data_IF_156446865134
#
_entry.id   IF_156446865134
#
_cell.length_a   1.000
_cell.length_b   1.000
_cell.length_c   1.000
_cell.angle_alpha   90.00
_cell.angle_beta   90.00
_cell.angle_gamma   90.00
#
_symmetry.space_group_name_H-M   'P 1'
#
loop_
_entity.id
_entity.type
_entity.pdbx_description
1 polymer ?
#
# COMPACT_ATOMS: atom_id res chain seq x y z
N UNK A 1 -20.93 -42.87 -48.11
CA UNK A 1 -20.43 -43.32 -46.70
C UNK A 1 -20.58 -41.80 -46.02
N UNK A 2 -21.71 -41.23 -45.40
CA UNK A 2 -21.39 -39.90 -45.02
C UNK A 2 -21.09 -39.35 -44.14
N UNK A 3 -20.32 -38.43 -44.03
CA UNK A 3 -19.60 -37.43 -43.11
C UNK A 3 -19.96 -37.71 -41.54
N UNK A 4 -18.76 -37.83 -40.87
CA UNK A 4 -18.81 -38.05 -39.32
C UNK A 4 -17.37 -37.65 -39.04
N UNK A 5 -17.18 -36.38 -39.85
CA UNK A 5 -15.65 -35.92 -39.00
C UNK A 5 -16.28 -34.36 -39.30
N UNK A 6 -17.11 -33.76 -38.57
CA UNK A 6 -16.96 -32.50 -37.78
C UNK A 6 -17.45 -31.99 -36.68
N UNK A 7 -17.57 -33.23 -35.01
CA UNK A 7 -18.23 -33.22 -34.00
C UNK A 7 -16.72 -32.74 -33.32
N UNK A 8 -15.79 -33.36 -33.60
CA UNK A 8 -14.50 -33.34 -32.71
C UNK A 8 -13.69 -31.98 -32.37
N UNK A 9 -13.91 -30.96 -33.44
CA UNK A 9 -13.00 -29.63 -33.73
C UNK A 9 -13.68 -28.86 -32.98
N UNK A 10 -15.34 -29.04 -32.42
CA UNK A 10 -16.08 -27.97 -32.30
C UNK A 10 -16.10 -27.76 -30.34
N UNK A 11 -15.76 -28.88 -29.99
CA UNK A 11 -15.35 -29.10 -28.35
C UNK A 11 -14.25 -28.82 -27.94
N UNK A 12 -13.18 -28.25 -28.91
CA UNK A 12 -11.68 -28.09 -27.98
C UNK A 12 -11.84 -26.67 -28.28
N UNK A 13 -12.73 -25.84 -28.49
CA UNK A 13 -12.61 -24.13 -28.27
C UNK A 13 -13.44 -23.76 -27.37
N UNK A 14 -14.14 -24.65 -26.59
CA UNK A 14 -15.06 -24.15 -25.36
C UNK A 14 -14.29 -23.78 -23.90
N UNK A 15 -12.98 -24.19 -24.06
CA UNK A 15 -11.86 -24.83 -23.16
C UNK A 15 -11.27 -23.59 -22.50
N UNK A 16 -11.49 -22.97 -23.51
CA UNK A 16 -10.53 -21.11 -22.99
C UNK A 16 -11.34 -20.03 -22.80
N UNK A 17 -12.54 -20.57 -21.30
CA UNK A 17 -13.14 -19.59 -20.47
C UNK A 17 -12.20 -20.02 -19.82
N UNK A 18 -11.09 -19.21 -20.28
CA UNK A 18 -9.61 -18.27 -18.68
C UNK A 18 -10.73 -17.72 -17.95
N UNK A 19 -11.00 -18.36 -16.39
CA UNK A 19 -11.72 -17.69 -15.83
C UNK A 19 -10.71 -15.95 -15.51
N UNK A 20 -11.25 -14.91 -16.07
CA UNK A 20 -10.48 -13.63 -15.56
C UNK A 20 -11.21 -13.68 -14.05
N UNK A 21 -10.41 -14.49 -12.91
CA UNK A 21 -10.40 -13.69 -11.65
C UNK A 21 -9.81 -12.07 -12.41
N UNK A 22 -10.31 -11.71 -12.62
CA UNK A 22 -9.84 -9.97 -12.94
C UNK A 22 -9.80 -9.62 -10.88
N UNK A 23 -8.89 -9.67 -10.71
CA UNK A 23 -8.11 -9.22 -9.44
C UNK A 23 -8.81 -8.02 -9.26
N UNK A 24 -10.00 -7.65 -8.78
CA UNK A 24 -10.81 -6.49 -8.85
C UNK A 24 -9.82 -5.51 -8.30
N UNK A 25 -9.70 -4.74 -9.24
CA UNK A 25 -8.20 -3.58 -8.22
C UNK A 25 -9.35 -2.92 -7.10
N UNK A 26 -8.72 -2.71 -6.04
CA UNK A 26 -9.82 -2.03 -5.54
C UNK A 26 -9.50 -0.38 -6.05
N UNK A 27 -10.18 0.66 -5.78
CA UNK A 27 -10.61 1.90 -6.21
C UNK A 27 -9.56 2.77 -5.73
N UNK A 28 -9.13 2.42 -4.14
CA UNK A 28 -7.77 3.24 -3.43
C UNK A 28 -6.66 2.69 -4.38
N UNK A 29 -6.44 1.56 -4.57
CA UNK A 29 -5.35 1.15 -5.67
C UNK A 29 -5.35 1.84 -6.93
N UNK A 30 -6.31 1.94 -7.76
CA UNK A 30 -6.68 2.53 -8.36
C UNK A 30 -6.17 4.43 -8.92
N UNK A 31 -6.75 4.92 -7.43
CA UNK A 31 -6.12 6.32 -7.33
C UNK A 31 -5.02 6.69 -7.26
N UNK A 32 -4.19 5.93 -6.01
CA UNK A 32 -2.73 5.68 -6.17
C UNK A 32 -2.68 5.15 -7.07
N UNK A 33 -2.36 4.55 -8.04
CA UNK A 33 -2.04 4.20 -9.50
C UNK A 33 -1.85 5.34 -10.53
N UNK A 34 -3.22 6.35 -10.60
CA UNK A 34 -3.01 7.46 -11.55
C UNK A 34 -2.44 8.46 -10.38
N UNK A 35 -2.63 8.75 -8.74
CA UNK A 35 -1.88 9.90 -8.46
C UNK A 35 -0.25 9.48 -8.40
N UNK A 36 0.17 8.82 -8.61
CA UNK A 36 1.88 8.40 -8.75
C UNK A 36 1.96 8.35 -10.64
N UNK A 37 1.37 8.02 -11.05
CA UNK A 37 1.43 8.25 -12.64
C UNK A 37 1.60 9.91 -12.88
N UNK A 38 0.62 10.81 -12.16
CA UNK A 38 0.96 12.22 -12.69
C UNK A 38 1.61 12.71 -12.20
N UNK A 39 2.30 11.91 -10.50
CA UNK A 39 4.11 12.44 -10.41
C UNK A 39 4.91 12.21 -11.16
N UNK A 40 4.67 10.91 -11.99
CA UNK A 40 5.53 10.45 -12.28
C UNK A 40 6.03 11.82 -13.91
N UNK A 41 4.69 11.62 -14.52
CA UNK A 41 4.92 12.47 -15.65
C UNK A 41 5.67 14.12 -15.53
N UNK A 42 5.17 14.29 -14.05
CA UNK A 42 5.96 15.39 -13.61
C UNK A 42 7.39 15.52 -13.30
N UNK A 43 7.92 14.09 -13.43
CA UNK A 43 9.00 13.90 -13.08
C UNK A 43 9.57 13.98 -11.74
N UNK A 44 8.79 14.02 -10.40
CA UNK A 44 8.86 13.83 -9.24
C UNK A 44 9.23 12.87 -8.63
N UNK A 45 9.76 12.95 -7.64
CA UNK A 45 10.21 11.85 -6.38
C UNK A 45 9.28 11.71 -5.45
N UNK A 46 8.97 10.69 -4.93
CA UNK A 46 7.50 10.36 -4.26
C UNK A 46 7.79 8.79 -3.25
N UNK A 47 7.67 8.76 -2.06
CA UNK A 47 7.17 7.70 -1.27
C UNK A 47 5.77 7.73 -0.82
N UNK A 48 5.47 6.12 -1.41
CA UNK A 48 3.76 5.97 -0.67
C UNK A 48 3.70 4.97 0.23
N UNK A 49 3.05 4.61 0.80
CA UNK A 49 2.35 3.85 2.28
C UNK A 49 1.48 3.17 1.63
N UNK A 50 1.51 2.04 1.83
CA UNK A 50 0.02 0.92 2.05
C UNK A 50 0.02 0.43 3.34
N UNK A 51 -0.69 0.34 4.22
CA UNK A 51 -1.31 -0.54 5.22
C UNK A 51 -2.06 -1.72 5.46
N UNK A 52 -1.69 -2.72 4.99
CA UNK A 52 -3.08 -3.77 4.72
C UNK A 52 -3.15 -4.93 6.26
N UNK A 53 -3.87 -4.59 7.05
CA UNK A 53 -4.29 -5.70 7.71
C UNK A 53 -5.11 -6.71 7.54
N UNK A 54 -4.45 -7.86 7.91
CA UNK A 54 -5.83 -9.28 7.54
C UNK A 54 -6.62 -9.43 8.58
N UNK A 55 -7.58 -8.59 8.28
CA UNK A 55 -8.65 -8.37 9.30
C UNK A 55 -10.14 -8.66 9.04
N UNK A 56 -11.16 -8.64 10.20
CA UNK A 56 -12.43 -8.66 9.59
C UNK A 56 -12.86 -6.99 8.52
N UNK A 57 -13.57 -7.81 7.04
CA UNK A 57 -13.64 -6.87 6.17
C UNK A 57 -15.48 -6.67 6.61
N UNK A 58 -15.65 -5.27 6.83
CA UNK A 58 -16.72 -5.09 7.08
C UNK A 58 -17.49 -4.64 6.09
N UNK A 59 -18.12 -5.86 5.46
CA UNK A 59 -19.13 -5.85 4.07
C UNK A 59 -20.73 -4.77 4.57
N UNK A 60 -20.32 -3.80 4.71
CA UNK A 60 -21.27 -2.93 4.79
C UNK A 60 -21.63 -2.20 3.48
N UNK A 61 -23.09 -3.14 2.81
CA UNK A 61 -23.93 -2.20 1.91
C UNK A 61 -23.44 -0.35 1.62
N UNK A 62 -22.50 -0.31 0.90
CA UNK A 62 -22.33 1.06 0.65
C UNK A 62 -23.90 1.96 0.47
N UNK A 63 -24.44 2.90 1.00
CA UNK A 63 -25.29 3.89 0.81
C UNK A 63 -24.77 4.95 -0.70
N UNK A 64 -24.95 4.92 -1.90
CA UNK A 64 -24.34 5.17 -2.55
C UNK A 64 -24.17 6.66 -2.79
N UNK A 65 -24.62 7.55 -2.16
CA UNK A 65 -25.17 8.95 -2.32
C UNK A 65 -24.05 9.66 -1.24
N UNK A 66 -23.46 9.34 -0.37
CA UNK A 66 -22.53 10.02 0.67
C UNK A 66 -21.05 9.26 1.13
N UNK A 67 -20.47 10.33 0.45
CA UNK A 67 -18.78 9.79 1.02
C UNK A 67 -18.76 9.78 2.59
N UNK A 68 -19.39 10.80 2.80
CA UNK A 68 -19.84 11.12 4.53
C UNK A 68 -19.86 9.81 5.43
N UNK A 69 -20.10 8.79 4.74
CA UNK A 69 -21.01 7.20 5.49
C UNK A 69 -19.66 6.38 4.97
N UNK A 70 -18.51 6.71 3.88
CA UNK A 70 -18.15 5.77 3.27
C UNK A 70 -16.63 5.52 4.52
N UNK A 71 -16.59 3.77 5.08
CA UNK A 71 -15.86 3.47 5.75
C UNK A 71 -14.74 3.00 4.94
N UNK A 72 -12.99 3.61 5.44
CA UNK A 72 -12.04 3.54 4.88
C UNK A 72 -11.91 1.79 5.19
N UNK A 73 -11.93 0.98 4.22
CA UNK A 73 -10.84 -0.37 4.49
C UNK A 73 -9.55 -0.65 4.30
N UNK A 74 -9.19 0.62 3.82
CA UNK A 74 -7.49 1.05 3.07
C UNK A 74 -7.13 2.15 3.23
N UNK A 75 -6.58 2.52 4.21
CA UNK A 75 -5.53 4.43 3.83
C UNK A 75 -4.19 3.87 3.18
N UNK A 76 -3.90 4.88 2.18
CA UNK A 76 -2.96 5.06 1.66
C UNK A 76 -2.12 6.65 1.74
N UNK A 77 -0.97 6.59 2.48
CA UNK A 77 -0.74 7.61 2.01
C UNK A 77 0.85 8.28 0.72
N UNK A 78 0.59 9.10 0.68
CA UNK A 78 1.60 9.50 -0.25
C UNK A 78 2.25 10.88 0.32
N UNK A 79 3.85 10.88 -0.50
CA UNK A 79 4.87 11.99 -0.06
C UNK A 79 5.83 12.21 -1.24
N UNK A 80 5.51 13.67 -1.34
CA UNK A 80 6.18 13.98 -2.87
C UNK A 80 6.75 15.51 -2.11
N UNK A 81 7.83 16.04 -3.33
CA UNK A 81 7.93 17.72 -2.89
C UNK A 81 7.37 18.06 -4.85
N UNK A 82 6.72 19.44 -4.61
CA UNK A 82 5.95 20.20 -5.48
C UNK A 82 6.45 21.72 -5.34
N UNK A 83 7.20 22.50 -6.08
CA UNK A 83 7.72 23.89 -5.55
C UNK A 83 8.17 24.05 -4.30
N UNK A 84 9.58 23.54 -4.55
CA UNK A 84 10.08 23.21 -2.80
C UNK A 84 9.39 23.04 -1.27
N UNK A 85 7.99 22.57 -1.58
CA UNK A 85 6.90 21.97 -0.70
C UNK A 85 7.16 20.60 -0.54
N UNK A 86 7.32 20.08 0.68
CA UNK A 86 6.85 18.60 0.89
C UNK A 86 5.60 18.59 1.09
N UNK A 87 4.68 17.38 0.94
CA UNK A 87 3.48 17.46 0.65
C UNK A 87 2.90 15.79 1.44
N UNK A 88 2.36 15.84 1.63
CA UNK A 88 1.69 14.59 2.40
C UNK A 88 0.26 14.46 1.78
N UNK A 89 -0.21 13.42 1.48
CA UNK A 89 -1.80 13.21 0.51
C UNK A 89 -2.36 11.75 1.31
N UNK A 90 -3.57 12.65 1.68
CA UNK A 90 -4.02 10.73 2.33
C UNK A 90 -5.06 10.61 1.06
N UNK A 91 -5.12 8.79 0.68
CA UNK A 91 -6.32 8.41 -0.45
C UNK A 91 -6.76 7.40 0.87
N UNK A 92 -8.39 6.98 0.65
CA UNK A 92 -9.01 5.80 0.60
C UNK A 92 -9.64 5.53 -0.27
N UNK A 93 -10.42 4.01 -0.20
CA UNK A 93 -11.73 3.53 -0.88
C UNK A 93 -12.40 4.80 -1.58
N UNK A 94 -12.98 6.06 -0.94
CA UNK A 94 -13.84 6.21 -1.37
C UNK A 94 -13.66 7.94 -1.93
N UNK A 95 -12.68 8.43 -1.69
CA UNK A 95 -11.92 9.44 -2.42
C UNK A 95 -10.43 9.65 -2.02
N UNK A 96 -9.98 11.01 -1.99
CA UNK A 96 -8.84 11.78 -1.86
C UNK A 96 -8.98 12.75 -0.93
N UNK A 97 -7.96 13.27 -0.65
CA UNK A 97 -7.83 14.17 1.03
C UNK A 97 -6.85 15.01 0.35
N UNK A 98 -7.33 16.37 0.70
CA UNK A 98 -6.56 17.31 0.24
C UNK A 98 -4.97 17.33 0.74
N UNK A 99 -3.80 17.44 -0.08
CA UNK A 99 -2.68 17.83 0.14
C UNK A 99 -2.11 18.96 1.38
N UNK A 100 -1.45 18.17 2.15
CA UNK A 100 -1.31 18.83 3.49
C UNK A 100 0.45 19.28 3.19
N UNK A 101 0.75 20.32 3.34
CA UNK A 101 2.58 20.96 3.44
C UNK A 101 2.82 20.38 4.78
N UNK A 102 3.84 19.98 4.78
CA UNK A 102 5.06 19.38 5.71
C UNK A 102 6.07 20.33 6.18
N UNK A 103 6.46 20.65 7.62
CA UNK A 103 7.96 21.50 7.90
C UNK A 103 8.51 20.97 8.67
N UNK A 104 8.83 19.56 9.03
CA UNK A 104 9.51 19.27 10.20
C UNK A 104 10.71 17.90 9.65
N UNK A 105 9.79 16.58 9.28
CA UNK A 105 10.79 16.04 8.91
C UNK A 105 10.39 15.65 7.14
N UNK A 106 11.34 15.45 6.68
CA UNK A 106 11.53 14.90 4.93
C UNK A 106 11.96 13.26 4.45
N UNK A 107 10.48 12.70 4.20
CA UNK A 107 11.06 11.44 4.28
C UNK A 107 11.87 11.31 2.79
N UNK A 108 11.73 12.29 1.78
CA UNK A 108 12.46 11.91 0.21
C UNK A 108 13.91 12.45 0.67
N UNK A 109 14.06 13.79 1.56
CA UNK A 109 15.49 13.80 1.98
C UNK A 109 16.22 12.55 2.65
N UNK A 110 15.21 11.95 3.66
CA UNK A 110 15.81 10.59 4.30
C UNK A 110 16.62 9.44 3.14
N UNK A 111 15.49 9.43 2.07
CA UNK A 111 15.81 8.36 1.12
C UNK A 111 16.84 8.55 0.70
N UNK A 112 17.10 10.38 0.23
CA UNK A 112 17.92 10.22 -1.24
C UNK A 112 19.59 9.87 0.01
N UNK A 113 19.35 10.01 1.13
CA UNK A 113 21.16 9.62 2.06
C UNK A 113 20.61 8.28 2.12
N UNK A 114 20.03 7.32 2.42
CA UNK A 114 19.79 6.04 2.22
C UNK A 114 19.51 5.55 1.02
N UNK A 115 19.54 5.46 0.10
CA UNK A 115 18.88 4.70 -1.55
C UNK A 115 18.89 3.32 -1.23
N UNK A 116 20.89 3.23 -1.29
CA UNK A 116 21.79 2.03 -1.36
C UNK A 116 20.72 0.98 -0.24
N UNK A 117 21.00 1.51 1.03
CA UNK A 117 20.44 0.84 2.02
C UNK A 117 18.86 0.23 1.88
N UNK A 118 18.08 1.07 1.66
CA UNK A 118 16.62 0.92 1.24
C UNK A 118 16.24 0.48 0.40
N UNK A 119 17.05 -0.06 -0.62
CA UNK A 119 16.62 -0.73 -1.84
C UNK A 119 17.50 -2.38 -1.61
N UNK A 120 18.62 -2.60 -1.55
CA UNK A 120 19.11 -3.94 -0.28
C UNK A 120 19.10 -4.50 0.64
N UNK A 121 18.92 -3.67 1.73
CA UNK A 121 18.23 -4.43 3.14
C UNK A 121 16.91 -4.98 2.74
N UNK A 122 16.80 -6.18 3.48
CA UNK A 122 15.57 -7.02 3.86
C UNK A 122 15.35 -7.36 5.46
N UNK A 123 13.64 -7.58 5.61
CA UNK A 123 13.92 -7.52 6.50
C UNK A 123 13.35 -8.98 6.96
N UNK A 124 14.28 -9.60 8.10
CA UNK A 124 14.41 -10.87 8.42
C UNK A 124 12.45 -11.41 8.73
N UNK A 125 12.08 -12.67 8.65
CA UNK A 125 10.91 -13.29 9.69
C UNK A 125 11.40 -13.55 10.86
N UNK A 126 9.99 -13.76 11.86
CA UNK A 126 10.33 -13.50 12.86
C UNK A 126 10.98 -15.05 13.18
N UNK A 127 12.25 -14.99 13.21
CA UNK A 127 13.25 -16.29 13.47
C UNK A 127 13.12 -16.96 15.31
N UNK A 128 12.85 -17.67 15.53
CA UNK A 128 12.65 -18.13 17.20
C UNK A 128 13.82 -19.04 17.28
N UNK A 129 14.65 -20.03 16.62
CA UNK A 129 15.77 -20.67 16.46
C UNK A 129 16.41 -21.02 15.25
N UNK A 130 17.32 -21.80 14.87
CA UNK A 130 18.12 -21.54 13.29
C UNK A 130 17.26 -21.98 12.22
N UNK A 131 16.42 -23.06 12.73
CA UNK A 131 15.25 -23.79 11.38
C UNK A 131 14.02 -23.54 11.88
N UNK A 132 13.72 -22.52 13.03
CA UNK A 132 12.19 -22.23 13.13
C UNK A 132 11.87 -21.10 13.10
N UNK A 133 10.63 -20.34 12.75
CA UNK A 133 10.48 -19.46 12.18
C UNK A 133 8.51 -19.52 13.10
N UNK A 134 8.05 -17.98 13.16
CA UNK A 134 6.91 -17.38 13.78
C UNK A 134 6.33 -17.02 12.78
N UNK A 135 4.71 -17.27 12.50
CA UNK A 135 4.03 -16.39 11.45
C UNK A 135 2.29 -16.25 12.21
N UNK A 136 1.82 -15.37 12.12
CA UNK A 136 0.43 -14.69 12.11
C UNK A 136 -0.45 -14.51 11.42
N UNK A 137 -1.62 -15.58 11.75
CA UNK A 137 -2.56 -15.02 10.42
C UNK A 137 -3.09 -13.72 10.06
N UNK A 138 -3.20 -12.82 10.71
CA UNK A 138 -3.45 -11.65 11.03
C UNK A 138 -3.12 -10.29 11.36
N UNK A 139 -1.69 -10.45 10.43
CA UNK A 139 -0.68 -9.43 10.73
C UNK A 139 -1.05 -8.31 9.97
N UNK A 140 -0.29 -7.27 9.57
CA UNK A 140 -0.64 -6.18 8.95
C UNK A 140 0.58 -6.22 8.69
N UNK A 141 0.41 -6.21 6.90
CA UNK A 141 1.29 -5.96 5.25
C UNK A 141 1.78 -4.74 5.38
N UNK A 142 2.91 -3.87 5.44
CA UNK A 142 3.07 -2.59 4.85
C UNK A 142 3.94 -2.78 3.35
N UNK A 143 3.67 -1.63 2.73
CA UNK A 143 3.58 -1.81 1.38
C UNK A 143 4.31 -0.10 1.14
N UNK A 144 5.46 -0.29 0.66
CA UNK A 144 5.80 1.34 0.29
C UNK A 144 6.38 1.20 -1.42
N UNK A 145 5.54 2.12 -1.93
CA UNK A 145 6.29 2.09 -3.61
C UNK A 145 6.79 3.67 -3.17
N UNK A 146 8.11 3.25 -3.78
CA UNK A 146 9.20 4.63 -3.64
C UNK A 146 9.56 4.72 -5.33
N UNK A 147 9.38 6.24 -5.60
CA UNK A 147 10.65 6.34 -6.94
C UNK A 147 11.12 7.51 -6.39
N UNK A 148 12.47 7.13 -6.87
CA UNK A 148 13.99 8.14 -6.58
C UNK A 148 14.48 8.33 -7.94
N UNK A 149 14.16 9.57 -8.42
CA UNK A 149 14.47 9.92 -9.92
C UNK A 149 13.97 9.38 -11.19
N UNK A 150 14.38 8.11 -11.91
CA UNK A 150 13.93 7.54 -12.86
C UNK A 150 13.94 5.80 -12.41
N UNK A 151 13.70 5.30 -11.23
CA UNK A 151 14.10 4.13 -10.62
C UNK A 151 12.85 4.07 -9.74
N UNK A 152 11.70 3.10 -9.57
CA UNK A 152 10.74 2.78 -9.15
C UNK A 152 11.49 1.33 -8.54
N UNK A 153 10.90 1.22 -6.80
CA UNK A 153 11.09 -0.35 -6.10
C UNK A 153 10.06 -0.07 -4.95
N UNK A 154 9.89 -1.09 -4.59
CA UNK A 154 8.76 -1.59 -3.76
C UNK A 154 9.73 -2.55 -2.53
N UNK A 155 9.27 -2.18 -1.15
CA UNK A 155 9.39 -2.59 -0.28
C UNK A 155 8.35 -3.19 0.81
N UNK A 156 8.43 -4.21 0.79
CA UNK A 156 7.07 -5.16 1.76
C UNK A 156 7.62 -5.62 2.92
N UNK A 157 7.09 -5.34 4.02
CA UNK A 157 7.03 -6.24 5.68
C UNK A 157 6.04 -6.23 6.09
N UNK A 158 6.10 -7.70 7.20
CA UNK A 158 4.80 -7.97 8.49
C UNK A 158 5.30 -7.28 9.65
N UNK A 159 4.28 -6.44 9.77
CA UNK A 159 5.05 -5.32 11.30
C UNK A 159 5.56 -6.48 12.55
N UNK A 160 4.28 -7.85 12.68
CA UNK A 160 4.55 -9.34 13.10
C UNK A 160 6.46 -9.03 13.04
N UNK A 161 6.99 -9.09 12.03
CA UNK A 161 8.42 -9.61 11.86
C UNK A 161 9.35 -8.35 12.67
N UNK A 162 8.69 -7.25 13.30
CA UNK A 162 9.36 -6.22 13.68
C UNK A 162 9.20 -6.27 15.79
N UNK A 163 8.15 -7.34 15.49
CA UNK A 163 8.19 -7.53 17.20
C UNK A 163 9.00 -8.61 17.72
N UNK A 164 9.12 -8.44 19.62
CA UNK A 164 9.91 -9.78 20.21
C UNK A 164 8.71 -10.13 21.06
N UNK A 165 8.77 -11.14 21.58
CA UNK A 165 8.43 -11.59 23.49
C UNK A 165 9.00 -12.58 24.01
N UNK A 166 8.92 -12.08 25.48
CA UNK A 166 9.51 -12.56 26.26
C UNK A 166 9.43 -14.13 26.36
N UNK A 167 8.38 -14.92 25.78
CA UNK A 167 8.07 -16.60 25.80
C UNK A 167 8.66 -16.87 24.20
N UNK A 168 8.29 -16.26 23.23
CA UNK A 168 9.32 -16.57 21.91
C UNK A 168 10.13 -15.41 21.48
N UNK A 169 11.63 -15.39 22.02
CA UNK A 169 12.33 -14.30 20.97
C UNK A 169 12.20 -14.22 20.30
N UNK A 170 12.34 -13.07 19.17
CA UNK A 170 12.36 -12.81 17.80
C UNK A 170 13.95 -12.43 17.36
N UNK A 171 14.99 -13.62 17.30
CA UNK A 171 16.33 -13.39 16.92
C UNK A 171 16.55 -12.29 15.83
N UNK A 172 16.02 -11.72 15.08
CA UNK A 172 16.33 -10.70 13.74
C UNK A 172 15.53 -9.90 14.59
N UNK A 173 14.64 -9.81 15.52
CA UNK A 173 14.00 -7.99 16.04
C UNK A 173 14.77 -7.04 15.93
N UNK A 174 16.30 -7.29 16.67
CA UNK A 174 17.18 -6.37 17.08
C UNK A 174 17.68 -4.99 15.69
N UNK A 175 17.97 -6.36 14.39
CA UNK A 175 18.46 -6.16 13.71
C UNK A 175 17.31 -5.54 12.61
N UNK A 176 16.17 -6.40 13.07
CA UNK A 176 15.30 -5.65 11.83
C UNK A 176 15.22 -4.39 12.05
N UNK A 177 14.66 -3.67 13.36
CA UNK A 177 14.74 -2.50 14.00
C UNK A 177 15.52 -1.70 13.52
N UNK A 178 17.12 -1.94 13.41
CA UNK A 178 17.74 -0.66 12.79
C UNK A 178 17.55 -0.41 11.87
N UNK A 179 17.20 -1.54 10.66
CA UNK A 179 17.04 -1.17 9.17
C UNK A 179 16.25 0.33 8.84
N UNK A 180 17.24 0.72 7.28
CA UNK A 180 17.05 2.06 7.07
C UNK A 180 15.04 2.13 6.82
N UNK A 181 14.59 1.36 6.03
CA UNK A 181 13.20 0.88 5.52
C UNK A 181 12.72 1.36 7.20
N UNK A 182 12.85 0.78 8.37
CA UNK A 182 11.90 0.80 9.43
C UNK A 182 12.44 2.04 10.36
N UNK A 183 13.12 2.56 9.92
CA UNK A 183 13.49 3.82 10.99
C UNK A 183 12.82 5.02 10.00
N UNK A 184 12.89 4.70 8.72
CA UNK A 184 11.64 5.68 7.77
C UNK A 184 10.03 5.52 7.86
N UNK A 185 10.18 4.15 8.61
CA UNK A 185 8.46 3.42 8.97
C UNK A 185 7.93 4.78 10.20
N UNK A 186 8.68 4.09 11.44
CA UNK A 186 8.43 4.64 12.23
C UNK A 186 8.24 6.32 12.40
N UNK A 187 9.09 6.72 11.80
CA UNK A 187 8.98 8.45 11.34
C UNK A 187 7.91 9.05 10.77
N UNK A 188 7.47 8.33 9.47
CA UNK A 188 6.57 8.45 8.72
C UNK A 188 5.23 8.17 10.01
N UNK A 189 5.15 6.94 10.43
CA UNK A 189 3.88 6.97 11.20
C UNK A 189 3.67 8.13 12.01
N UNK A 190 5.10 8.71 13.22
CA UNK A 190 4.15 9.42 13.70
C UNK A 190 3.84 10.67 12.87
N UNK A 191 4.45 10.85 12.19
CA UNK A 191 3.31 11.83 11.33
C UNK A 191 2.30 11.83 10.86
N UNK A 192 2.22 10.91 10.29
CA UNK A 192 0.80 10.55 9.91
C UNK A 192 -0.27 10.57 11.76
N UNK A 193 0.02 9.89 12.25
CA UNK A 193 -0.89 9.91 13.70
C UNK A 193 -0.89 11.70 14.26
N UNK A 194 0.13 11.91 13.96
CA UNK A 194 -0.40 13.37 14.62
C UNK A 194 -0.89 13.96 13.59
N UNK A 195 -0.92 13.90 12.36
CA UNK A 195 -1.88 14.50 11.17
C UNK A 195 -3.44 14.13 11.86
N UNK A 196 -4.04 13.24 11.75
CA UNK A 196 -4.73 12.17 12.18
C UNK A 196 -5.34 12.60 13.79
N UNK A 197 -4.60 12.88 14.69
CA UNK A 197 -4.63 13.04 16.15
C UNK A 197 -5.44 14.28 16.05
N UNK A 198 -4.86 15.51 15.46
CA UNK A 198 -5.06 17.00 15.18
C UNK A 198 -6.06 17.27 13.84
N UNK A 199 -6.70 15.96 13.05
CA UNK A 199 -7.70 16.08 12.23
C UNK A 199 -7.36 16.92 10.97
N UNK A 200 -6.25 16.82 10.74
CA UNK A 200 -5.52 17.55 9.48
C UNK A 200 -6.05 17.43 8.37
N UNK A 201 -6.54 15.92 8.28
CA UNK A 201 -6.79 15.20 6.69
C UNK A 201 -8.60 15.58 6.43
N UNK A 202 -8.65 16.55 5.42
CA UNK A 202 -9.87 17.38 4.83
C UNK A 202 -10.33 16.61 3.73
N UNK A 203 -11.34 15.54 3.63
CA UNK A 203 -11.93 14.82 2.72
C UNK A 203 -11.97 15.67 1.13
N UNK A 204 -11.32 15.71 0.04
CA UNK A 204 -11.98 16.01 -1.20
C UNK A 204 -13.21 15.93 -1.53
N UNK A 205 -14.39 15.84 -0.93
CA UNK A 205 -15.43 15.85 -1.72
C UNK A 205 -15.96 15.98 -3.31
N UNK A 206 -14.90 16.28 -3.86
CA UNK A 206 -14.93 16.55 -6.03
C UNK A 206 -14.97 14.84 -6.25
N UNK A 207 -13.81 14.07 -5.42
CA UNK A 207 -13.11 12.65 -5.81
C UNK A 207 -13.87 11.92 -5.01
N UNK A 208 -15.17 11.94 -4.71
CA UNK A 208 -15.66 11.21 -3.79
C UNK A 208 -16.32 10.03 -5.43
N UNK A 209 -15.97 9.02 -5.24
CA UNK A 209 -16.16 8.27 -5.65
C UNK A 209 -18.07 7.48 -5.58
N UNK A 210 -18.73 8.10 -6.53
CA UNK A 210 -20.04 7.58 -6.68
C UNK A 210 -20.70 6.16 -6.96
N UNK A 211 -20.45 5.32 -6.04
CA UNK A 211 -20.50 3.80 -6.60
C UNK A 211 -21.73 3.58 -7.41
N UNK A 212 -21.63 3.74 -8.24
CA UNK A 212 -22.85 3.34 -9.67
C UNK A 212 -22.51 1.95 -9.71
N UNK A 213 -22.65 0.69 -9.11
CA UNK A 213 -22.96 -0.64 -9.19
C UNK A 213 -24.26 -0.63 -9.63
N UNK A 214 -23.81 -0.50 -11.07
CA UNK A 214 -24.80 -1.01 -12.00
C UNK A 214 -24.69 -2.62 -12.21
#
# INVERSE_FOLDING_TARGET
MKTVIPLIILLILSSCATKKNATKNNEADFTLWRITKELENKNLNYISLKKSCAGENHLKKQNSDNCAECLSNYDTYIFWKENKKLLIQKNDNCSEFYPIELTDFDPLEYLYKNQTKLIEENIGQYKIDDDSYSIISHSCNISYYIRNENKTFLKEFELYDLETSEDRVNLNYESNNRLAIIVLHKKIIEIINDLETEKKFERNRKTCYNTVYN
#
